data_IF_876999990144
#
_entry.id   IF_876999990144
#
_cell.length_a   1.000
_cell.length_b   1.000
_cell.length_c   1.000
_cell.angle_alpha   90.00
_cell.angle_beta   90.00
_cell.angle_gamma   90.00
#
_symmetry.space_group_name_H-M   'P 1'
#
loop_
_entity.id
_entity.type
_entity.pdbx_description
1 polymer ?
#
# COMPACT_ATOMS: atom_id res chain seq x y z
N UNK A 1 -16.17 20.93 -6.78
CA UNK A 1 -15.36 19.76 -6.58
C UNK A 1 -15.46 18.98 -4.64
N UNK A 2 -15.55 20.59 -4.38
CA UNK A 2 -15.57 19.89 -2.45
C UNK A 2 -16.81 19.21 -2.07
N UNK A 3 -17.82 19.84 -2.51
CA UNK A 3 -19.06 18.55 -2.39
C UNK A 3 -19.01 17.16 -2.54
N UNK A 4 -18.33 17.23 -3.87
CA UNK A 4 -18.30 15.75 -4.12
C UNK A 4 -17.08 14.62 -2.99
N UNK A 5 -16.11 15.28 -3.16
CA UNK A 5 -14.82 15.29 -2.29
C UNK A 5 -15.27 14.96 -0.63
N UNK A 6 -16.44 15.47 -0.19
CA UNK A 6 -16.93 15.16 1.34
C UNK A 6 -17.53 14.36 1.20
N UNK A 7 -18.74 13.86 -0.35
CA UNK A 7 -19.44 12.54 -0.47
C UNK A 7 -18.14 11.48 -0.49
N UNK A 8 -17.51 11.04 -0.67
CA UNK A 8 -16.37 10.55 -0.89
C UNK A 8 -15.60 9.96 0.29
N UNK A 9 -15.41 10.86 0.91
CA UNK A 9 -14.66 10.87 2.06
C UNK A 9 -15.81 10.24 3.29
N UNK A 10 -17.09 10.78 3.00
CA UNK A 10 -18.01 10.41 4.08
C UNK A 10 -18.22 8.58 3.96
N UNK A 11 -18.53 8.47 2.48
CA UNK A 11 -19.06 7.16 1.93
C UNK A 11 -17.67 6.01 2.69
N UNK A 12 -16.42 6.87 2.33
CA UNK A 12 -15.22 5.71 2.72
C UNK A 12 -14.68 5.39 4.12
N UNK A 13 -15.35 6.53 4.82
CA UNK A 13 -15.60 6.33 6.12
C UNK A 13 -16.90 5.85 6.24
N UNK A 14 -17.67 5.88 6.62
CA UNK A 14 -18.84 4.63 6.98
C UNK A 14 -19.40 3.73 6.25
N UNK A 15 -18.62 3.17 5.15
CA UNK A 15 -18.48 1.35 4.74
C UNK A 15 -17.52 0.96 5.27
N UNK A 16 -16.70 1.53 5.98
CA UNK A 16 -15.32 1.08 6.59
C UNK A 16 -16.06 0.67 8.04
N UNK A 17 -16.47 1.61 8.69
CA UNK A 17 -16.89 1.54 9.98
C UNK A 17 -18.30 0.28 10.06
N UNK A 18 -18.81 0.80 9.14
CA UNK A 18 -20.30 -0.93 9.22
C UNK A 18 -19.26 -1.77 8.64
N UNK A 19 -18.27 -2.35 7.87
CA UNK A 19 -17.66 -3.55 7.83
C UNK A 19 -17.00 -4.12 9.11
N UNK A 20 -16.46 -3.19 10.13
CA UNK A 20 -15.53 -3.52 11.34
C UNK A 20 -16.71 -4.15 12.51
N UNK A 21 -17.82 -3.37 12.43
CA UNK A 21 -18.55 -3.75 13.10
C UNK A 21 -19.28 -5.15 12.91
N UNK A 22 -19.77 -5.86 11.70
CA UNK A 22 -19.98 -6.84 11.34
C UNK A 22 -19.25 -7.84 12.03
N UNK A 23 -18.04 -7.89 11.89
CA UNK A 23 -16.71 -8.94 12.49
C UNK A 23 -15.31 -8.53 12.29
N UNK A 24 -14.57 -9.19 12.69
CA UNK A 24 -13.07 -9.10 13.19
C UNK A 24 -12.55 -10.53 12.05
N UNK A 25 -11.70 -9.88 11.11
CA UNK A 25 -11.12 -10.94 10.43
C UNK A 25 -10.14 -10.95 10.52
N UNK A 26 -8.87 -10.33 10.60
CA UNK A 26 -7.73 -10.54 11.13
C UNK A 26 -7.95 -10.49 12.70
N UNK A 27 -7.55 -11.49 13.61
CA UNK A 27 -7.65 -11.64 15.03
C UNK A 27 -6.37 -10.84 15.23
N UNK A 28 -5.42 -10.44 14.02
CA UNK A 28 -4.30 -9.58 15.26
C UNK A 28 -4.26 -8.21 14.55
N UNK A 29 -5.27 -7.94 14.61
CA UNK A 29 -6.03 -6.44 15.22
C UNK A 29 -5.73 -6.05 16.33
N UNK A 30 -5.96 -6.88 17.05
CA UNK A 30 -6.07 -6.94 18.93
C UNK A 30 -4.70 -6.50 18.94
N UNK A 31 -3.74 -7.22 18.41
CA UNK A 31 -2.67 -6.63 19.04
C UNK A 31 -2.15 -5.01 18.63
N UNK A 32 -2.84 -4.57 17.71
CA UNK A 32 -2.46 -3.01 16.97
C UNK A 32 -3.68 -2.33 18.37
N UNK A 33 -4.41 -2.76 18.93
CA UNK A 33 -4.98 -2.28 20.02
C UNK A 33 -4.70 -2.46 21.28
N UNK A 34 -4.03 -3.55 21.52
CA UNK A 34 -2.98 -3.83 22.65
C UNK A 34 -2.10 -2.73 23.08
N UNK A 35 -1.03 -2.75 21.45
CA UNK A 35 -0.13 -2.19 21.53
C UNK A 35 -0.11 -0.95 21.85
N UNK A 36 -1.50 0.18 21.25
CA UNK A 36 -1.48 1.40 20.95
C UNK A 36 -2.12 2.03 22.34
N UNK A 37 -2.65 1.09 23.45
CA UNK A 37 -2.88 0.83 24.46
C UNK A 37 -1.27 0.96 25.45
N UNK A 38 -0.62 0.67 24.46
CA UNK A 38 0.49 0.24 25.34
C UNK A 38 1.52 1.63 25.45
N UNK A 39 1.55 1.65 24.18
CA UNK A 39 2.35 3.65 24.31
C UNK A 39 1.54 4.41 24.76
N UNK A 40 0.13 4.58 25.07
CA UNK A 40 -0.27 5.33 25.66
C UNK A 40 0.21 5.58 27.22
N UNK A 41 0.41 4.24 27.75
CA UNK A 41 1.17 4.20 29.03
C UNK A 41 2.62 4.40 29.16
N UNK A 42 3.02 4.95 28.66
CA UNK A 42 4.69 4.80 28.26
C UNK A 42 5.36 4.03 27.94
N UNK A 43 5.13 2.60 27.01
CA UNK A 43 5.60 1.49 27.25
C UNK A 43 5.90 1.68 25.39
N UNK A 44 7.15 2.20 25.26
CA UNK A 44 7.31 1.84 23.55
C UNK A 44 7.52 0.67 22.50
N UNK A 45 6.94 0.33 21.54
CA UNK A 45 7.31 -0.82 20.86
C UNK A 45 9.13 -1.07 20.49
N UNK A 46 8.97 -1.98 20.26
CA UNK A 46 10.93 -2.33 20.22
C UNK A 46 11.80 -2.25 21.34
N UNK A 47 11.67 -1.03 21.90
CA UNK A 47 11.96 -0.57 23.85
C UNK A 47 12.29 -1.34 24.41
N UNK A 48 10.29 -1.49 25.02
CA UNK A 48 9.91 -2.48 26.12
C UNK A 48 9.10 -3.54 26.39
N UNK A 49 8.84 -3.80 24.79
CA UNK A 49 8.09 -5.30 24.32
C UNK A 49 8.46 -5.21 22.72
N UNK A 50 7.98 -6.63 22.68
CA UNK A 50 7.99 -6.93 21.46
C UNK A 50 7.34 -6.28 20.13
N UNK A 51 8.04 -6.15 19.56
CA UNK A 51 6.65 -6.09 18.23
C UNK A 51 6.04 -7.35 17.53
N UNK A 52 5.28 -7.00 16.66
CA UNK A 52 4.39 -7.86 16.13
C UNK A 52 4.47 -7.92 14.46
N UNK A 53 4.25 -6.83 14.33
CA UNK A 53 4.61 -6.06 12.82
C UNK A 53 4.00 -4.49 12.94
N UNK A 54 4.24 -3.99 12.16
CA UNK A 54 3.53 -2.58 11.95
C UNK A 54 3.84 -1.06 13.00
N UNK A 55 5.27 -1.04 12.74
CA UNK A 55 5.24 0.01 13.93
C UNK A 55 4.80 1.47 13.60
N UNK A 56 4.50 1.81 12.23
CA UNK A 56 3.73 2.87 12.08
C UNK A 56 1.84 2.68 12.58
N UNK A 57 1.68 1.33 11.90
CA UNK A 57 0.54 1.18 13.03
C UNK A 57 0.05 1.03 14.09
N UNK A 58 0.51 0.98 14.87
CA UNK A 58 1.16 1.31 16.87
C UNK A 58 0.88 2.45 16.70
N UNK A 59 1.47 3.07 16.09
CA UNK A 59 1.89 4.55 16.56
C UNK A 59 0.47 5.46 16.20
N UNK A 60 -0.24 5.10 14.73
CA UNK A 60 -1.36 5.70 14.70
C UNK A 60 -2.52 5.27 15.30
N UNK A 61 -2.68 4.08 15.65
CA UNK A 61 -3.17 3.49 16.58
C UNK A 61 -3.42 4.35 18.12
N UNK A 62 -2.33 4.37 18.41
CA UNK A 62 -2.22 5.24 19.63
C UNK A 62 -2.73 6.58 19.32
N UNK A 63 -2.12 7.50 18.43
CA UNK A 63 -2.75 8.35 18.66
C UNK A 63 -4.56 8.71 17.87
N UNK A 64 -4.69 7.57 17.39
CA UNK A 64 -6.64 7.16 17.28
C UNK A 64 -7.02 7.14 18.81
N UNK A 65 -6.46 5.97 19.22
CA UNK A 65 -6.87 6.15 20.99
C UNK A 65 -6.84 7.29 22.07
N UNK A 66 -5.51 8.07 21.96
CA UNK A 66 -5.39 9.42 22.42
C UNK A 66 -6.23 9.97 22.02
N UNK A 67 -6.92 10.79 20.85
CA UNK A 67 -7.89 11.80 20.70
C UNK A 67 -9.26 11.29 20.87
N UNK A 68 -9.88 9.82 20.72
CA UNK A 68 -11.19 9.60 20.62
C UNK A 68 -11.46 8.56 21.59
N UNK A 69 -10.24 8.45 22.49
CA UNK A 69 -10.51 7.21 23.53
C UNK A 69 -10.19 5.80 23.40
N UNK A 70 -9.76 5.11 24.48
CA UNK A 70 -9.32 3.95 24.38
C UNK A 70 -10.18 2.66 24.30
N UNK A 71 -11.22 2.88 23.52
CA UNK A 71 -12.69 1.82 22.96
C UNK A 71 -12.39 1.82 21.68
N UNK A 72 -13.51 0.49 20.59
CA UNK A 72 -13.78 0.25 19.59
C UNK A 72 -14.04 1.08 18.56
N UNK A 73 -14.58 2.40 18.74
CA UNK A 73 -14.72 2.97 17.52
C UNK A 73 -13.78 3.88 17.19
N UNK A 74 -12.40 3.62 17.67
CA UNK A 74 -11.42 5.00 18.10
C UNK A 74 -10.45 4.10 16.60
N UNK A 75 -10.48 2.63 17.20
CA UNK A 75 -9.83 1.89 16.50
C UNK A 75 -10.48 1.28 15.33
N UNK A 76 -12.24 1.62 14.74
CA UNK A 76 -12.38 1.53 13.43
C UNK A 76 -12.04 3.04 12.97
N UNK A 77 -12.32 3.99 14.09
CA UNK A 77 -11.91 5.47 13.09
C UNK A 77 -10.45 5.06 12.32
N UNK A 78 -9.43 5.06 12.82
CA UNK A 78 -8.26 4.57 12.50
C UNK A 78 -8.25 3.62 11.49
N UNK A 79 -8.90 2.81 10.77
CA UNK A 79 -9.03 2.22 9.47
C UNK A 79 -9.70 2.73 9.07
N UNK A 80 -10.88 3.64 9.36
CA UNK A 80 -11.65 4.33 8.45
C UNK A 80 -10.71 5.18 8.00
N UNK A 81 -10.07 5.93 8.65
CA UNK A 81 -9.36 7.19 8.21
C UNK A 81 -8.46 6.80 7.03
N UNK A 82 -7.48 5.26 7.11
CA UNK A 82 -6.55 4.60 5.93
C UNK A 82 -7.35 4.54 4.66
N UNK A 83 -8.65 4.06 5.30
CA UNK A 83 -9.38 4.10 3.61
C UNK A 83 -9.80 5.51 3.07
N UNK A 84 -10.00 6.36 3.66
CA UNK A 84 -10.19 7.77 3.04
C UNK A 84 -9.03 7.71 2.47
N UNK A 85 -7.99 7.99 2.77
CA UNK A 85 -6.65 8.63 2.26
C UNK A 85 -6.16 7.39 1.05
N UNK A 86 -6.61 6.08 1.27
CA UNK A 86 -6.13 5.38 0.04
C UNK A 86 -7.55 5.91 -1.23
N UNK A 87 -8.94 5.60 -0.67
CA UNK A 87 -9.45 6.24 -1.60
C UNK A 87 -9.44 7.49 -2.43
N UNK A 88 -9.25 8.77 -1.39
CA UNK A 88 -8.60 10.29 -2.15
C UNK A 88 -6.89 10.01 -2.85
N UNK A 89 -5.99 9.10 -2.63
CA UNK A 89 -5.25 9.27 -3.59
C UNK A 89 -5.17 8.42 -5.00
N UNK A 90 -6.20 8.07 -4.73
CA UNK A 90 -6.99 7.28 -5.99
C UNK A 90 -7.90 8.09 -6.76
N UNK A 91 -8.85 8.66 -5.99
CA UNK A 91 -9.37 10.13 -6.53
C UNK A 91 -8.32 10.59 -7.24
N UNK A 92 -7.22 11.31 -6.93
CA UNK A 92 -6.57 12.24 -7.21
C UNK A 92 -5.52 11.63 -8.69
N UNK A 93 -5.12 10.24 -8.45
CA UNK A 93 -4.46 9.76 -9.49
C UNK A 93 -5.31 9.72 -10.70
N UNK A 94 -6.47 8.94 -10.70
CA UNK A 94 -7.71 9.29 -11.68
C UNK A 94 -7.67 10.31 -12.82
N UNK A 95 -7.69 11.26 -11.49
CA UNK A 95 -8.16 13.21 -12.07
C UNK A 95 -7.12 13.44 -13.19
N UNK A 96 -5.69 13.20 -12.42
CA UNK A 96 -4.61 13.45 -13.27
C UNK A 96 -4.27 12.20 -13.96
N UNK A 97 -4.83 11.41 -14.29
CA UNK A 97 -4.83 10.78 -15.50
C UNK A 97 -5.72 11.11 -16.81
N UNK A 98 -6.43 12.00 -16.57
CA UNK A 98 -7.42 12.40 -16.93
C UNK A 98 -8.45 11.78 -17.46
N UNK A 99 -9.14 10.90 -16.84
CA UNK A 99 -10.26 10.13 -16.92
C UNK A 99 -11.81 11.87 -16.71
N UNK A 100 -12.66 11.45 -17.21
CA UNK A 100 -13.91 12.12 -16.99
C UNK A 100 -14.34 12.15 -15.56
N UNK A 101 -14.62 13.32 -14.81
CA UNK A 101 -15.53 13.01 -13.34
C UNK A 101 -16.15 12.12 -12.77
N UNK A 102 -16.94 11.69 -13.84
CA UNK A 102 -17.90 10.69 -13.05
C UNK A 102 -17.45 9.21 -13.21
N UNK A 103 -16.31 9.01 -13.76
CA UNK A 103 -15.61 7.98 -13.77
C UNK A 103 -14.43 7.87 -12.53
N UNK A 104 -14.37 9.09 -12.51
CA UNK A 104 -13.06 9.10 -11.27
C UNK A 104 -13.83 8.73 -9.77
N UNK A 105 -15.49 9.44 -9.83
CA UNK A 105 -16.14 8.83 -8.28
C UNK A 105 -16.29 8.07 -8.63
N UNK A 106 -16.80 6.93 -9.55
CA UNK A 106 -17.50 5.86 -9.64
C UNK A 106 -16.19 5.15 -9.07
N UNK A 107 -15.00 5.03 -9.83
CA UNK A 107 -14.08 3.86 -9.44
C UNK A 107 -13.46 4.32 -7.98
N UNK A 108 -13.38 5.64 -7.62
CA UNK A 108 -13.07 5.86 -6.25
C UNK A 108 -13.90 5.07 -5.17
N UNK A 109 -15.68 4.99 -5.40
CA UNK A 109 -16.19 4.92 -4.58
C UNK A 109 -15.96 3.03 -4.67
N UNK A 110 -15.88 2.57 -5.91
CA UNK A 110 -15.91 0.69 -5.73
C UNK A 110 -14.54 0.54 -5.33
N UNK A 111 -13.32 1.42 -5.79
CA UNK A 111 -12.23 1.33 -4.42
C UNK A 111 -12.46 1.22 -2.91
N UNK A 112 -12.66 2.41 -2.39
CA UNK A 112 -13.50 2.51 -0.97
C UNK A 112 -13.96 1.13 -0.33
N UNK A 113 -15.08 0.70 -0.99
CA UNK A 113 -15.65 -0.40 -0.80
C UNK A 113 -14.71 -1.95 -0.63
N UNK A 114 -13.88 -1.89 -2.06
CA UNK A 114 -13.23 -3.11 -1.98
C UNK A 114 -11.45 -3.04 -0.90
N UNK A 115 -11.18 -1.53 -0.90
CA UNK A 115 -10.28 -1.60 -0.13
C UNK A 115 -9.92 -1.71 1.57
N UNK A 116 -10.18 -1.11 2.33
CA UNK A 116 -10.02 -1.49 3.28
C UNK A 116 -11.15 -2.30 4.31
N UNK A 117 -12.29 -1.89 3.96
CA UNK A 117 -13.38 -2.96 4.25
C UNK A 117 -13.12 -4.35 4.27
N UNK A 118 -12.72 -4.62 3.43
CA UNK A 118 -12.00 -6.21 3.31
C UNK A 118 -11.60 -6.45 5.06
N UNK A 119 -11.05 -6.27 5.81
CA UNK A 119 -10.24 -6.10 6.78
C UNK A 119 -11.04 -5.32 7.95
N UNK A 120 -11.33 -4.34 7.67
CA UNK A 120 -12.96 -3.61 8.55
C UNK A 120 -11.81 -2.95 9.79
N UNK A 121 -11.03 -3.76 10.71
CA UNK A 121 -9.98 -3.13 11.84
C UNK A 121 -8.51 -3.26 10.89
N UNK A 122 -7.90 -2.40 11.98
CA UNK A 122 -6.55 -1.86 11.71
C UNK A 122 -5.62 -2.99 11.58
N UNK A 123 -5.05 -3.24 10.00
CA UNK A 123 -4.05 -4.62 9.98
C UNK A 123 -2.94 -4.13 9.56
N UNK A 124 -1.94 -4.39 9.67
CA UNK A 124 -0.48 -4.20 9.18
C UNK A 124 -0.60 -4.23 7.61
N UNK A 125 -1.22 -5.48 6.92
CA UNK A 125 -0.55 -5.98 5.89
C UNK A 125 -0.99 -4.75 5.05
N UNK A 126 -2.56 -4.57 5.22
CA UNK A 126 -3.26 -3.26 4.73
C UNK A 126 -2.84 -2.57 4.58
N UNK A 127 -2.39 -1.55 5.62
CA UNK A 127 -1.37 -0.65 6.01
C UNK A 127 -0.22 -0.34 4.80
N UNK A 128 0.52 -1.73 5.01
CA UNK A 128 1.49 -1.33 3.90
C UNK A 128 0.99 -1.52 2.61
N UNK A 129 -0.03 -2.34 2.18
CA UNK A 129 -0.69 -2.04 0.79
C UNK A 129 -1.08 -0.96 0.44
N UNK A 130 -2.05 -0.15 1.64
CA UNK A 130 -1.94 1.54 0.99
C UNK A 130 -1.25 2.19 1.04
N UNK A 131 0.05 2.16 1.18
CA UNK A 131 1.02 3.02 1.60
C UNK A 131 1.63 3.26 0.08
N UNK A 132 2.29 1.17 -0.37
CA UNK A 132 2.59 1.04 -1.09
C UNK A 132 1.53 1.85 -2.69
N UNK A 133 0.54 1.35 -2.46
CA UNK A 133 -0.41 2.28 -3.82
C UNK A 133 -0.08 3.52 -3.77
N UNK A 134 -0.35 4.00 -2.73
CA UNK A 134 0.01 5.47 -2.28
C UNK A 134 0.98 6.21 -3.45
N UNK A 135 2.23 5.57 -3.15
CA UNK A 135 3.52 5.68 -3.14
C UNK A 135 3.75 5.34 -5.20
N UNK A 136 2.89 4.41 -5.45
CA UNK A 136 2.76 4.14 -7.07
C UNK A 136 2.27 4.79 -7.49
N UNK A 137 1.11 5.22 -6.76
CA UNK A 137 0.16 6.49 -7.43
C UNK A 137 1.05 8.02 -7.53
N UNK A 138 1.97 8.48 -6.63
CA UNK A 138 2.60 9.24 -6.40
C UNK A 138 3.76 9.74 -7.23
N UNK A 139 4.48 8.33 -7.63
CA UNK A 139 5.46 8.53 -8.04
C UNK A 139 5.40 8.05 -9.63
N UNK A 140 4.42 7.45 -10.63
CA UNK A 140 3.39 7.53 -11.60
C UNK A 140 3.06 9.10 -12.18
N UNK A 141 2.53 9.80 -11.08
CA UNK A 141 2.03 11.16 -11.66
C UNK A 141 2.95 12.48 -11.32
N UNK A 142 3.86 12.23 -10.66
CA UNK A 142 5.11 12.32 -10.57
C UNK A 142 6.01 12.76 -11.79
N UNK A 143 6.16 11.80 -12.36
CA UNK A 143 6.75 11.66 -13.83
C UNK A 143 5.62 11.82 -14.45
N UNK A 144 4.32 11.71 -14.54
CA UNK A 144 3.88 12.46 -15.70
C UNK A 144 3.67 13.72 -15.60
N UNK A 145 3.41 14.01 -14.66
CA UNK A 145 3.23 15.75 -14.50
C UNK A 145 4.37 16.62 -13.86
N UNK A 146 5.64 15.73 -14.07
CA UNK A 146 7.17 16.29 -13.29
C UNK A 146 6.74 17.04 -11.69
N UNK A 147 5.63 16.66 -11.10
CA UNK A 147 5.21 17.39 -9.66
C UNK A 147 6.09 17.03 -8.81
N UNK A 148 7.16 18.70 -8.10
CA UNK A 148 7.90 18.37 -7.16
C UNK A 148 7.23 17.49 -5.95
N UNK A 149 6.48 17.94 -5.73
CA UNK A 149 5.91 17.51 -4.23
C UNK A 149 5.88 16.21 -4.23
N UNK A 150 4.85 15.70 -4.91
CA UNK A 150 4.91 14.06 -5.32
C UNK A 150 6.53 13.22 -5.33
N UNK A 151 7.42 14.13 -6.13
CA UNK A 151 8.73 13.98 -5.62
C UNK A 151 9.27 13.76 -4.20
N UNK A 152 9.10 14.84 -3.46
CA UNK A 152 9.30 14.58 -2.58
C UNK A 152 8.45 14.19 -1.43
N UNK A 153 7.42 14.13 -1.60
CA UNK A 153 6.40 12.66 -0.17
C UNK A 153 6.78 11.73 -0.96
N UNK A 154 7.27 10.95 -2.24
CA UNK A 154 7.11 9.67 -2.82
C UNK A 154 8.36 8.78 -1.73
N UNK A 155 9.37 9.11 -0.96
CA UNK A 155 10.29 8.53 -0.36
C UNK A 155 9.19 8.08 1.13
N UNK A 156 8.81 8.80 1.43
CA UNK A 156 7.78 9.05 3.05
C UNK A 156 6.65 7.57 2.63
N UNK A 157 6.43 7.98 1.23
CA UNK A 157 5.28 6.81 1.48
C UNK A 157 5.75 5.30 1.06
N UNK A 158 7.22 5.16 0.81
CA UNK A 158 7.61 4.07 1.03
C UNK A 158 8.04 3.55 2.02
N UNK A 159 8.56 4.48 3.23
CA UNK A 159 8.84 4.63 3.96
C UNK A 159 7.64 4.34 4.90
N UNK A 160 6.96 4.37 5.67
CA UNK A 160 5.80 4.57 5.81
C UNK A 160 4.72 2.95 5.45
N UNK A 161 5.07 2.38 4.39
CA UNK A 161 4.87 1.14 3.79
C UNK A 161 5.32 -0.28 4.39
N UNK A 162 7.28 0.27 4.44
CA UNK A 162 7.98 -0.38 5.01
C UNK A 162 7.87 -0.67 6.66
N UNK A 163 7.80 0.72 7.17
CA UNK A 163 7.32 0.75 8.73
C UNK A 163 6.15 -0.44 9.03
N UNK A 164 4.84 -0.18 8.11
CA UNK A 164 3.64 -0.84 8.40
C UNK A 164 4.18 -2.46 8.01
N UNK A 165 4.76 -2.78 7.47
CA UNK A 165 5.02 -4.33 7.21
C UNK A 165 5.99 -4.18 6.04
N UNK A 166 7.01 -5.45 6.31
CA UNK A 166 8.14 -5.76 5.49
C UNK A 166 7.40 -5.95 4.24
N UNK A 167 6.62 -7.13 4.05
CA UNK A 167 6.24 -7.78 2.79
C UNK A 167 4.89 -7.31 3.10
N UNK A 168 3.78 -6.50 1.99
CA UNK A 168 4.53 -6.54 0.42
C UNK A 168 5.39 -5.42 -0.11
N UNK A 169 5.87 -4.77 0.69
CA UNK A 169 6.39 -3.35 0.48
C UNK A 169 7.49 -3.58 0.03
N UNK A 170 8.77 -4.60 0.57
CA UNK A 170 9.76 -5.07 -0.30
C UNK A 170 10.12 -5.21 -1.74
N UNK A 171 9.25 -5.36 -2.23
CA UNK A 171 8.39 -6.28 -3.15
C UNK A 171 8.10 -4.89 -4.08
N UNK A 172 7.57 -4.05 -4.09
CA UNK A 172 6.65 -3.12 -4.69
C UNK A 172 8.15 -2.35 -4.81
N UNK A 173 9.25 -2.25 -3.92
CA UNK A 173 10.21 -1.01 -3.59
C UNK A 173 11.36 -1.49 -4.84
N UNK A 174 11.43 -2.40 -4.93
CA UNK A 174 12.21 -3.06 -5.56
C UNK A 174 11.57 -2.25 -7.62
N UNK A 175 10.56 -2.87 -7.40
CA UNK A 175 10.13 -2.26 -8.78
C UNK A 175 9.88 -1.24 -8.69
N UNK A 176 9.75 0.16 -7.72
CA UNK A 176 9.82 1.48 -8.10
C UNK A 176 11.13 1.74 -8.01
N UNK A 177 12.11 1.08 -7.47
CA UNK A 177 13.53 1.38 -7.75
C UNK A 177 14.06 1.46 -9.28
N UNK A 178 13.67 0.28 -9.84
CA UNK A 178 13.89 -0.04 -11.76
C UNK A 178 12.95 0.78 -11.94
N UNK A 179 12.42 1.39 -11.88
CA UNK A 179 11.22 2.39 -12.75
C UNK A 179 12.11 3.53 -11.91
N UNK A 180 12.33 4.10 -11.13
CA UNK A 180 13.27 5.37 -10.64
C UNK A 180 14.60 5.22 -11.59
N UNK A 181 15.10 4.45 -11.24
CA UNK A 181 16.83 4.34 -12.05
C UNK A 181 16.64 4.32 -13.79
N UNK A 182 15.28 3.79 -14.28
CA UNK A 182 14.80 3.67 -15.89
C UNK A 182 14.76 5.35 -15.91
N UNK A 183 13.65 5.56 -15.55
CA UNK A 183 13.31 7.32 -15.39
C UNK A 183 14.59 8.34 -15.37
N UNK A 184 15.28 8.39 -14.41
CA UNK A 184 16.35 8.98 -13.90
C UNK A 184 17.63 9.31 -14.96
N UNK A 185 17.64 8.01 -15.29
CA UNK A 185 18.90 7.66 -16.23
C UNK A 185 18.53 7.91 -17.74
N UNK A 186 17.14 7.57 -18.26
CA UNK A 186 16.49 8.14 -19.31
C UNK A 186 16.27 9.60 -19.53
N UNK A 187 15.93 10.40 -18.80
CA UNK A 187 15.28 11.89 -19.00
C UNK A 187 16.57 12.68 -18.41
N UNK A 188 17.49 12.70 -17.37
CA UNK A 188 18.99 13.38 -16.43
C UNK A 188 17.83 14.19 -15.96
N UNK A 189 16.58 13.83 -15.24
CA UNK A 189 16.00 15.07 -14.05
C UNK A 189 16.43 15.29 -13.10
N UNK A 190 17.57 16.07 -13.17
CA UNK A 190 18.31 16.46 -11.79
C UNK A 190 17.47 17.53 -10.94
N UNK A 191 16.42 18.22 -11.60
CA UNK A 191 15.74 19.15 -10.37
C UNK A 191 14.90 18.35 -9.78
N UNK A 192 13.82 16.94 -10.38
CA UNK A 192 13.05 16.49 -9.60
C UNK A 192 13.85 14.90 -8.65
N UNK A 193 15.09 14.92 -9.30
CA UNK A 193 16.32 14.13 -8.05
C UNK A 193 16.20 14.65 -7.19
N UNK A 194 16.42 15.91 -7.28
CA UNK A 194 16.83 16.83 -6.03
C UNK A 194 15.85 16.77 -4.65
N UNK A 195 14.41 16.83 -5.74
CA UNK A 195 13.79 16.64 -4.69
C UNK A 195 13.02 15.42 -3.77
N UNK A 196 13.60 14.86 -4.78
CA UNK A 196 13.52 12.55 -4.82
C UNK A 196 14.32 12.43 -3.24
N UNK A 197 15.77 13.11 -3.20
CA UNK A 197 16.65 13.24 -2.70
C UNK A 197 16.46 13.97 -1.52
N UNK A 198 15.66 14.98 -1.25
CA UNK A 198 15.26 16.08 0.31
C UNK A 198 14.51 14.80 0.58
N UNK A 199 13.24 14.15 -0.02
CA UNK A 199 12.32 13.80 0.94
C UNK A 199 13.31 12.04 1.52
N UNK A 200 14.21 11.37 0.65
CA UNK A 200 14.88 11.00 1.31
C UNK A 200 15.44 10.88 2.81
N UNK A 201 16.35 11.97 2.24
CA UNK A 201 17.24 12.37 3.55
C UNK A 201 16.20 13.12 4.72
N UNK A 202 15.51 13.69 4.00
CA UNK A 202 14.46 13.90 5.53
C UNK A 202 13.38 13.18 5.85
N UNK A 203 12.84 11.84 5.76
CA UNK A 203 12.54 10.89 6.08
C UNK A 203 13.83 9.88 6.66
N UNK A 204 14.95 9.90 6.49
CA UNK A 204 15.76 8.96 7.04
C UNK A 204 16.20 9.75 8.38
N UNK A 205 16.29 11.26 8.48
CA UNK A 205 16.49 11.97 9.15
C UNK A 205 15.29 11.62 10.62
N UNK A 206 14.14 11.81 10.25
CA UNK A 206 12.82 11.44 10.89
C UNK A 206 13.05 10.29 11.41
N UNK A 207 13.45 9.23 11.09
CA UNK A 207 13.42 8.24 11.57
C UNK A 207 14.62 7.66 12.73
N UNK A 208 15.52 8.17 12.51
CA UNK A 208 17.02 8.37 13.46
C UNK A 208 17.04 9.37 14.37
N UNK A 209 15.92 10.22 14.15
CA UNK A 209 15.22 11.09 15.28
C UNK A 209 14.46 10.36 16.38
N UNK A 210 13.33 9.56 16.26
CA UNK A 210 12.52 8.71 16.58
C UNK A 210 13.37 8.23 17.36
N UNK A 211 14.77 6.73 17.09
CA UNK A 211 15.50 6.42 17.51
C UNK A 211 15.72 7.32 19.42
N UNK A 212 16.67 8.10 18.38
CA UNK A 212 16.81 9.33 19.51
C UNK A 212 16.01 9.92 20.93
N UNK A 213 14.85 10.18 20.41
CA UNK A 213 13.77 10.45 21.31
C UNK A 213 13.31 9.40 21.79
N UNK A 214 13.09 8.50 21.17
CA UNK A 214 12.57 7.43 22.51
C UNK A 214 13.41 6.33 23.19
N UNK A 215 14.68 6.73 22.76
CA UNK A 215 15.68 6.00 23.83
C UNK A 215 15.52 4.74 23.35
N UNK A 216 15.10 4.49 22.51
CA UNK A 216 15.17 2.98 21.89
C UNK A 216 16.61 2.51 20.97
N UNK A 217 17.15 1.30 21.28
CA UNK A 217 18.25 0.49 20.66
C UNK A 217 18.46 0.51 19.12
N UNK A 218 19.05 0.77 18.58
CA UNK A 218 18.55 0.68 17.21
C UNK A 218 19.23 -0.89 16.54
N UNK A 219 19.69 -1.43 17.56
CA UNK A 219 20.11 -2.99 17.81
C UNK A 219 18.78 -3.69 17.64
N UNK A 220 18.31 -3.49 18.50
CA UNK A 220 16.55 -4.12 18.63
C UNK A 220 15.94 -3.51 17.56
N UNK A 221 16.31 -2.80 17.06
CA UNK A 221 15.07 -2.87 15.44
C UNK A 221 15.38 -3.79 14.49
N UNK A 222 16.72 -3.44 14.28
CA UNK A 222 17.29 -4.47 13.08
C UNK A 222 17.32 -5.83 13.60
N UNK A 223 16.91 -6.51 15.04
CA UNK A 223 16.95 -7.50 15.24
C UNK A 223 15.60 -8.19 15.35
N UNK A 224 14.28 -6.85 15.70
CA UNK A 224 13.10 -7.44 15.95
C UNK A 224 12.41 -7.54 14.37
N UNK A 225 12.38 -6.28 13.71
CA UNK A 225 12.43 -5.66 12.29
C UNK A 225 12.61 -6.09 10.85
N UNK A 226 13.87 -6.67 11.54
CA UNK A 226 14.91 -7.18 10.04
C UNK A 226 15.06 -8.50 9.81
N UNK A 227 15.69 -8.87 11.08
CA UNK A 227 16.55 -10.48 11.10
C UNK A 227 15.42 -11.27 11.66
N UNK A 228 14.64 -11.10 12.27
CA UNK A 228 13.65 -12.10 13.14
C UNK A 228 12.52 -12.12 11.91
N UNK A 229 12.05 -11.72 11.07
CA UNK A 229 11.39 -11.88 9.82
C UNK A 229 11.70 -12.44 9.07
N UNK A 230 12.85 -12.35 8.90
CA UNK A 230 13.64 -13.31 7.56
C UNK A 230 14.10 -15.08 8.06
N UNK A 231 13.65 -14.54 9.42
CA UNK A 231 13.80 -16.26 9.84
C UNK A 231 12.61 -17.33 9.66
N UNK A 232 11.58 -16.17 9.72
CA UNK A 232 10.24 -16.61 9.64
C UNK A 232 9.73 -16.77 8.21
N UNK A 233 10.00 -16.26 7.35
CA UNK A 233 10.63 -16.04 5.90
C UNK A 233 10.54 -17.39 5.84
N UNK A 234 11.83 -18.17 5.74
CA UNK A 234 12.71 -19.18 5.57
C UNK A 234 11.97 -20.52 5.70
N UNK A 235 11.38 -20.50 7.29
CA UNK A 235 10.48 -21.28 7.69
C UNK A 235 9.60 -21.34 6.51
N UNK A 236 9.00 -20.36 6.31
CA UNK A 236 7.95 -20.45 4.96
C UNK A 236 8.29 -20.60 3.87
N UNK A 237 9.38 -21.15 3.38
CA UNK A 237 9.87 -21.28 1.97
C UNK A 237 10.26 -22.43 2.24
N UNK A 238 11.21 -23.34 2.89
CA UNK A 238 11.55 -24.85 3.96
C UNK A 238 10.75 -25.60 3.96
N UNK A 239 8.93 -25.29 4.39
CA UNK A 239 8.09 -26.06 4.61
C UNK A 239 7.66 -27.27 5.58
N UNK A 240 8.68 -27.19 5.98
CA UNK A 240 8.05 -29.00 7.08
C UNK A 240 7.76 -28.45 8.69
N UNK A 241 7.87 -27.13 9.14
CA UNK A 241 7.26 -27.58 10.30
C UNK A 241 6.46 -26.72 11.31
N UNK A 242 5.78 -25.94 10.04
CA UNK A 242 4.71 -24.84 10.68
C UNK A 242 3.45 -24.78 9.98
N UNK A 243 3.70 -25.95 9.78
CA UNK A 243 1.92 -26.36 8.89
C UNK A 243 1.78 -25.19 7.35
N UNK A 244 2.85 -24.66 7.38
CA UNK A 244 2.90 -24.23 5.57
C UNK A 244 2.96 -25.09 4.80
N UNK A 245 2.19 -24.92 3.61
CA UNK A 245 2.33 -25.98 2.68
C UNK A 245 3.48 -25.41 1.89
N UNK A 246 4.39 -26.14 1.16
CA UNK A 246 5.61 -25.50 0.64
C UNK A 246 5.76 -24.44 -0.59
N UNK A 247 6.52 -23.93 -0.43
CA UNK A 247 6.73 -22.95 -1.87
C UNK A 247 5.76 -23.07 -3.01
N UNK A 248 6.77 -24.14 -3.76
CA UNK A 248 5.51 -24.86 -4.68
C UNK A 248 4.45 -24.76 -4.89
N UNK A 249 3.91 -25.42 -3.82
CA UNK A 249 2.39 -26.03 -3.60
C UNK A 249 2.16 -24.73 -3.46
N UNK A 250 2.28 -23.56 -2.81
CA UNK A 250 1.41 -22.33 -2.78
C UNK A 250 1.50 -21.54 -4.11
N UNK A 251 2.66 -21.54 -4.52
CA UNK A 251 2.88 -21.13 -6.21
C UNK A 251 2.31 -21.62 -7.10
N UNK A 252 1.31 -22.59 -7.23
CA UNK A 252 0.84 -23.44 -8.26
C UNK A 252 -0.36 -22.72 -9.48
N UNK A 253 -0.47 -23.09 -10.55
CA UNK A 253 -1.42 -22.15 -11.67
C UNK A 253 -2.74 -22.27 -11.18
N UNK A 254 -3.26 -22.89 -10.52
CA UNK A 254 -4.23 -23.68 -10.26
C UNK A 254 -4.92 -22.25 -9.10
N UNK A 255 -3.97 -22.06 -8.16
CA UNK A 255 -4.26 -20.90 -7.39
C UNK A 255 -4.07 -19.58 -7.84
N UNK A 256 -3.02 -19.69 -8.52
CA UNK A 256 -2.80 -18.41 -9.39
C UNK A 256 -3.78 -17.58 -10.28
N UNK A 257 -4.39 -18.28 -10.94
CA UNK A 257 -5.55 -18.21 -11.45
C UNK A 257 -7.22 -18.13 -10.96
N UNK A 258 -7.34 -19.10 -10.23
CA UNK A 258 -8.44 -19.23 -9.19
C UNK A 258 -8.70 -18.08 -8.00
N UNK A 259 -7.72 -18.07 -7.12
CA UNK A 259 -7.63 -16.98 -5.90
C UNK A 259 -8.18 -15.76 -6.56
N UNK A 260 -7.21 -15.21 -7.80
CA UNK A 260 -7.02 -13.97 -8.44
C UNK A 260 -7.84 -13.73 -9.57
N UNK A 261 -8.99 -14.50 -10.17
CA UNK A 261 -9.84 -14.86 -10.98
C UNK A 261 -10.84 -13.15 -11.45
N UNK A 262 -11.21 -12.74 -10.48
CA UNK A 262 -11.68 -11.67 -10.71
C UNK A 262 -10.76 -10.24 -11.15
N UNK A 263 -9.73 -10.36 -10.42
CA UNK A 263 -8.46 -9.25 -10.82
C UNK A 263 -7.49 -9.49 -12.17
N UNK A 264 -7.78 -10.66 -12.78
CA UNK A 264 -7.28 -10.84 -13.67
C UNK A 264 -8.24 -10.95 -15.03
N UNK A 265 -9.52 -10.60 -14.70
CA UNK A 265 -10.59 -9.78 -15.94
C UNK A 265 -10.24 -8.97 -16.39
N UNK A 266 -9.57 -8.07 -15.33
CA UNK A 266 -8.86 -6.84 -15.68
C UNK A 266 -6.99 -6.49 -16.30
N UNK A 267 -6.60 -7.51 -15.52
CA UNK A 267 -4.95 -7.48 -15.69
C UNK A 267 -4.81 -8.17 -17.25
N UNK A 268 -5.11 -8.90 -17.88
CA UNK A 268 -4.87 -9.38 -18.87
C UNK A 268 -5.19 -8.71 -20.11
N UNK A 269 -6.33 -8.20 -20.05
CA UNK A 269 -6.89 -6.93 -21.17
C UNK A 269 -5.75 -5.95 -20.97
N UNK A 270 -5.24 -5.31 -19.88
CA UNK A 270 -4.15 -4.43 -19.91
C UNK A 270 -3.09 -4.72 -20.00
N UNK A 271 -2.43 -6.44 -19.80
CA UNK A 271 -1.16 -6.39 -20.61
C UNK A 271 -1.32 -6.14 -21.98
N UNK A 272 -2.47 -6.93 -22.70
CA UNK A 272 -2.60 -6.90 -24.19
C UNK A 272 -2.80 -5.71 -24.77
N UNK A 273 -2.99 -5.07 -23.88
CA UNK A 273 -3.50 -3.36 -24.30
C UNK A 273 -2.20 -2.74 -24.68
N UNK A 274 -1.67 -2.58 -23.39
CA UNK A 274 -0.14 -2.31 -23.59
C UNK A 274 0.68 -2.99 -24.17
N UNK A 275 1.17 -4.29 -24.43
CA UNK A 275 1.97 -4.67 -25.17
C UNK A 275 1.68 -4.19 -26.86
N UNK A 276 0.68 -4.36 -27.29
CA UNK A 276 -0.08 -3.49 -28.01
C UNK A 276 0.84 -2.05 -28.79
N UNK A 277 0.35 -1.58 -27.52
CA UNK A 277 0.72 0.13 -27.69
C UNK A 277 2.15 0.25 -26.93
N UNK A 278 2.92 -0.95 -26.89
CA UNK A 278 4.09 -0.16 -26.72
C UNK A 278 5.01 0.39 -27.87
N UNK A 279 5.08 0.12 -28.79
CA UNK A 279 5.32 1.20 -29.68
C UNK A 279 4.82 2.69 -30.15
N UNK A 280 4.01 2.68 -29.92
CA UNK A 280 3.45 3.87 -29.94
C UNK A 280 2.77 4.91 -29.43
N UNK A 281 2.52 4.72 -27.51
CA UNK A 281 2.84 4.77 -26.70
C UNK A 281 4.54 5.18 -26.18
N UNK A 282 5.13 6.14 -26.62
CA UNK A 282 6.57 6.27 -26.11
C UNK A 282 6.37 7.18 -25.12
N UNK A 283 6.35 6.70 -23.89
CA UNK A 283 6.52 8.20 -22.79
C UNK A 283 5.61 7.48 -21.26
N UNK A 284 5.11 8.58 -20.94
CA UNK A 284 5.12 8.36 -19.26
C UNK A 284 3.87 6.90 -18.96
N UNK A 285 2.84 6.89 -20.27
CA UNK A 285 2.36 6.32 -20.05
C UNK A 285 2.51 4.84 -20.10
N UNK A 286 3.53 4.33 -20.63
CA UNK A 286 3.75 2.80 -20.55
C UNK A 286 4.57 2.79 -19.26
N UNK A 287 5.50 3.78 -18.67
CA UNK A 287 5.62 3.71 -17.53
C UNK A 287 4.64 3.45 -16.17
N UNK A 288 3.76 4.06 -16.53
CA UNK A 288 2.39 4.11 -15.89
C UNK A 288 2.10 2.38 -15.60
N UNK A 289 1.55 2.30 -16.65
CA UNK A 289 1.07 0.55 -17.13
C UNK A 289 2.02 -0.41 -16.48
N UNK A 290 3.29 -0.54 -16.92
CA UNK A 290 4.44 -1.49 -16.68
C UNK A 290 4.07 -1.05 -14.93
N UNK A 291 4.79 -0.19 -14.33
CA UNK A 291 4.81 -0.13 -13.09
C UNK A 291 3.26 -1.02 -11.92
N UNK A 292 2.05 -0.25 -12.63
CA UNK A 292 0.79 -0.93 -12.38
C UNK A 292 0.83 -2.67 -12.72
N UNK A 293 1.14 -3.01 -13.57
CA UNK A 293 1.10 -4.80 -14.19
C UNK A 293 2.12 -5.29 -13.19
N UNK A 294 3.20 -4.92 -12.60
CA UNK A 294 4.67 -5.45 -12.14
C UNK A 294 4.23 -5.51 -10.66
N UNK A 295 3.55 -4.32 -9.97
CA UNK A 295 3.28 -4.16 -9.00
C UNK A 295 1.82 -5.17 -8.74
N UNK A 296 1.09 -5.21 -9.35
CA UNK A 296 -0.27 -6.07 -9.28
C UNK A 296 0.46 -7.83 -9.40
N UNK A 297 1.30 -7.75 -9.88
CA UNK A 297 1.71 -9.37 -9.65
C UNK A 297 3.06 -9.44 -8.63
N UNK A 298 3.50 -8.24 -8.25
CA UNK A 298 4.36 -8.32 -6.86
C UNK A 298 2.82 -8.72 -5.62
N UNK A 299 1.69 -8.08 -5.86
CA UNK A 299 0.62 -8.15 -4.99
C UNK A 299 0.41 -9.84 -4.82
N UNK A 300 0.43 -10.79 -6.19
CA UNK A 300 0.03 -11.70 -6.57
C UNK A 300 1.16 -12.74 -5.31
N UNK A 301 2.20 -12.62 -5.76
CA UNK A 301 3.38 -13.13 -5.12
C UNK A 301 3.02 -13.34 -3.85
N UNK A 302 3.23 -12.04 -3.44
CA UNK A 302 3.06 -12.00 -1.95
C UNK A 302 1.56 -12.37 -0.80
N UNK A 303 0.81 -12.67 -1.85
CA UNK A 303 -0.77 -13.79 -1.65
C UNK A 303 -0.53 -15.01 -1.61
N UNK A 304 0.04 -15.35 -2.46
CA UNK A 304 0.56 -16.50 -3.08
C UNK A 304 1.33 -17.39 -1.76
N UNK A 305 2.49 -16.57 -1.04
CA UNK A 305 3.70 -16.94 -0.80
C UNK A 305 3.06 -17.01 0.88
N UNK A 306 2.62 -15.88 1.74
CA UNK A 306 2.05 -15.90 3.12
C UNK A 306 0.63 -17.00 3.30
N UNK A 307 0.00 -17.51 1.81
CA UNK A 307 -1.32 -18.10 2.13
C UNK A 307 -2.44 -17.54 2.87
N UNK A 308 -2.13 -16.23 2.91
CA UNK A 308 -3.37 -15.49 4.03
C UNK A 308 -4.47 -15.40 2.49
N UNK A 309 -5.62 -14.59 3.15
CA UNK A 309 -6.91 -14.41 2.99
C UNK A 309 -6.30 -13.39 1.90
N UNK A 310 -7.26 -13.44 1.06
CA UNK A 310 -7.05 -12.13 -0.25
C UNK A 310 -7.30 -10.89 0.25
N UNK A 311 -6.43 -9.87 0.47
CA UNK A 311 -6.51 -8.30 1.06
C UNK A 311 -6.64 -7.33 0.06
N UNK A 312 -6.39 -8.19 -1.23
CA UNK A 312 -6.00 -7.26 -2.58
C UNK A 312 -7.23 -6.82 -3.33
N UNK A 313 -8.13 -7.01 -2.96
CA UNK A 313 -9.52 -6.77 -4.17
C UNK A 313 -9.39 -4.76 -4.81
N UNK A 314 -9.00 -4.12 -3.85
CA UNK A 314 -9.07 -2.71 -4.52
C UNK A 314 -8.16 -2.65 -5.46
N UNK A 315 -7.61 -3.88 -6.17
CA UNK A 315 -6.28 -4.09 -7.49
C UNK A 315 -7.68 -3.76 -8.44
N UNK A 316 -8.84 -4.43 -8.44
CA UNK A 316 -9.81 -4.61 -9.37
C UNK A 316 -10.68 -3.32 -9.86
N UNK A 317 -10.77 -2.40 -9.19
CA UNK A 317 -10.84 -0.74 -9.48
C UNK A 317 -9.81 0.04 -10.06
N UNK A 318 -8.73 -0.16 -9.88
CA UNK A 318 -7.60 0.50 -10.43
C UNK A 318 -7.25 -0.09 -11.28
N UNK A 319 -7.23 -1.49 -11.92
CA UNK A 319 -6.68 -1.95 -13.19
C UNK A 319 -7.59 -1.44 -14.08
N UNK A 320 -8.99 -2.34 -13.90
CA UNK A 320 -10.40 -0.92 -14.25
C UNK A 320 -10.53 0.04 -14.98
N UNK A 321 -9.60 0.84 -14.41
CA UNK A 321 -9.77 2.35 -14.21
C UNK A 321 -8.65 2.91 -15.03
N UNK A 322 -7.33 1.84 -14.93
CA UNK A 322 -6.19 2.39 -15.89
C UNK A 322 -6.47 1.54 -17.13
N UNK A 323 -7.09 0.36 -17.27
CA UNK A 323 -7.78 -0.18 -18.53
C UNK A 323 -8.81 0.86 -18.97
N UNK A 324 -9.49 0.89 -18.62
CA UNK A 324 -10.72 2.53 -19.11
C UNK A 324 -10.04 3.60 -20.02
N UNK A 325 -9.12 3.87 -19.15
CA UNK A 325 -7.98 5.10 -20.03
C UNK A 325 -6.88 4.62 -21.14
N UNK A 326 -6.73 3.58 -21.12
CA UNK A 326 -6.00 2.83 -21.83
C UNK A 326 -7.00 2.79 -23.29
N UNK A 327 -8.09 2.68 -23.39
CA UNK A 327 -9.05 2.08 -23.89
C UNK A 327 -10.06 3.15 -24.72
N UNK A 328 -9.69 4.49 -23.84
CA UNK A 328 -10.23 5.93 -24.19
C UNK A 328 -8.88 6.57 -25.57
N UNK A 329 -7.94 6.38 -24.99
CA UNK A 329 -6.65 6.70 -25.46
C UNK A 329 -6.29 6.32 -26.53
N UNK A 330 -6.13 4.77 -26.60
CA UNK A 330 -6.12 3.81 -27.55
C UNK A 330 -6.80 4.38 -29.23
N UNK A 331 -6.48 5.43 -29.48
CA UNK A 331 -7.07 5.77 -31.44
C UNK A 331 -6.54 4.82 -32.14
N UNK A 332 -7.43 3.71 -32.21
CA UNK A 332 -7.09 2.69 -33.22
C UNK A 332 -6.72 3.23 -34.88
#
# INVERSE_FOLDING_TARGET
DFPILIGIILYAYIINWLSGNIGIIPIDSFGFLDTGNSILNNKLPIRDFWIFTGLIVDYMEAFFLFFFGNNWNSHLAHASFMNILATLSLYYFLKEMGLKKKFVIFYSICFATLCYPVSGTPFAYIHSYIFSIMAIFALTIAIKNKNKFLWFIFPFLCFFSFLSMQTPAAYILLILIVVLTNYFLKYRDIKNLQFFLLGSILSTLLFLLFFYITKTPFTNFLYQYILFPLTIGEGRLSSNELAYVGLLDQMNFKRFIGEFKFIHIFLAPLIIITTMNIKKNKGPINTINFTIIFSTLAFFFNQLITANQIYIFSLIPILASVLHFNLINSKY
#
